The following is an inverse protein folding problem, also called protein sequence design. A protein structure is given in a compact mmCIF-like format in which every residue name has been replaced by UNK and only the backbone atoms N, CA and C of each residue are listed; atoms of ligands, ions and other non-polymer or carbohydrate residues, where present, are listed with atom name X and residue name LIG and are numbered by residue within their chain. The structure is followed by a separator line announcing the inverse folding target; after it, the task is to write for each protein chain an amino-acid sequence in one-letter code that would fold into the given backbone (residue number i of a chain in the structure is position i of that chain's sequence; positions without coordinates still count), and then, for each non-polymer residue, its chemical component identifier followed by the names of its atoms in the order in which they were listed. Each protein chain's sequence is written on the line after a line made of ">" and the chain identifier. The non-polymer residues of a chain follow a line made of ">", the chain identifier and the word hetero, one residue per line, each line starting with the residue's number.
data_IF_690001866015
#
_entry.id   IF_690001866015
#
_cell.length_a   1.000
_cell.length_b   1.000
_cell.length_c   1.000
_cell.angle_alpha   90.00
_cell.angle_beta   90.00
_cell.angle_gamma   90.00
#
_symmetry.space_group_name_H-M   'P 1'
#
loop_
_entity.id
_entity.type
_entity.pdbx_description
1 polymer ?
#
# COMPACT_ATOMS: atom_id res chain seq x y z
N UNK A 1 -5.91 -36.02 8.45
CA UNK A 1 -5.27 -34.07 8.03
C UNK A 1 -4.03 -34.08 8.28
N UNK A 2 -3.26 -32.84 7.45
CA UNK A 2 -1.38 -32.80 8.01
C UNK A 2 -2.12 -31.44 8.79
N UNK A 3 -1.10 -31.48 9.96
CA UNK A 3 -0.94 -31.16 11.48
C UNK A 3 -0.95 -29.05 10.73
N UNK A 4 -0.71 -28.61 9.75
CA UNK A 4 -0.35 -27.42 9.14
C UNK A 4 -1.78 -26.85 8.74
N UNK A 5 -2.80 -27.70 8.38
CA UNK A 5 -4.43 -27.33 8.66
C UNK A 5 -5.23 -27.06 9.48
N UNK A 6 -4.86 -28.25 10.22
CA UNK A 6 -5.35 -27.99 11.65
C UNK A 6 -5.18 -27.10 12.55
N UNK A 7 -3.30 -26.35 12.17
CA UNK A 7 -3.29 -25.05 13.33
C UNK A 7 -4.07 -24.20 12.28
N UNK A 8 -3.42 -24.19 11.11
CA UNK A 8 -4.54 -23.02 10.25
C UNK A 8 -5.71 -22.57 10.47
N UNK A 9 -6.22 -23.50 10.20
CA UNK A 9 -7.89 -23.40 10.70
C UNK A 9 -7.90 -22.30 12.37
N UNK A 10 -7.29 -23.56 13.38
CA UNK A 10 -7.78 -22.94 14.31
C UNK A 10 -7.09 -21.86 14.72
N UNK A 11 -6.16 -21.13 14.05
CA UNK A 11 -5.73 -19.67 13.93
C UNK A 11 -6.53 -18.87 13.44
N UNK A 12 -7.04 -18.94 11.95
CA UNK A 12 -8.27 -18.58 11.61
C UNK A 12 -9.28 -17.70 12.21
N UNK A 13 -9.91 -18.94 12.78
CA UNK A 13 -10.96 -19.18 14.14
C UNK A 13 -10.77 -18.35 15.17
N UNK A 14 -9.38 -18.10 15.57
CA UNK A 14 -9.20 -17.20 17.04
C UNK A 14 -9.09 -15.65 15.94
N UNK A 15 -8.64 -15.76 15.07
CA UNK A 15 -8.15 -14.25 14.18
C UNK A 15 -9.49 -13.39 14.18
N UNK A 16 -10.82 -14.62 13.62
CA UNK A 16 -11.81 -14.65 12.96
C UNK A 16 -13.00 -13.63 14.38
N UNK A 17 -12.93 -14.35 15.35
CA UNK A 17 -13.41 -14.08 16.44
C UNK A 17 -12.85 -13.11 17.26
N UNK A 18 -11.62 -13.00 17.01
CA UNK A 18 -11.03 -11.83 18.02
C UNK A 18 -10.38 -10.38 17.29
N UNK A 19 -10.51 -10.71 15.27
CA UNK A 19 -9.86 -9.82 14.81
C UNK A 19 -10.89 -9.73 13.59
N UNK A 20 -11.79 -9.47 12.94
CA UNK A 20 -12.40 -9.56 11.77
C UNK A 20 -11.88 -9.11 11.03
N UNK A 21 -11.25 -7.48 10.87
CA UNK A 21 -10.80 -6.65 9.96
C UNK A 21 -9.41 -7.97 9.18
N UNK A 22 -8.75 -8.76 10.34
CA UNK A 22 -7.63 -8.96 9.85
C UNK A 22 -7.71 -10.37 9.32
N UNK A 23 -8.79 -11.24 9.73
CA UNK A 23 -9.70 -12.31 8.43
C UNK A 23 -9.79 -12.07 7.51
N UNK A 24 -10.58 -11.11 7.70
CA UNK A 24 -11.23 -10.65 5.64
C UNK A 24 -9.82 -10.58 5.39
N UNK A 25 -8.63 -9.88 5.90
CA UNK A 25 -7.46 -9.78 4.63
C UNK A 25 -7.00 -11.11 4.80
N UNK A 26 -6.90 -12.03 5.32
CA UNK A 26 -6.24 -13.52 4.99
C UNK A 26 -6.90 -13.77 4.48
N UNK A 27 -8.33 -14.07 4.41
CA UNK A 27 -9.35 -14.44 3.57
C UNK A 27 -9.06 -13.62 1.39
N UNK A 28 -8.60 -12.75 1.70
CA UNK A 28 -9.03 -12.09 0.45
C UNK A 28 -7.77 -12.42 -0.07
N UNK A 29 -6.67 -12.25 0.32
CA UNK A 29 -4.97 -12.84 0.39
C UNK A 29 -5.09 -13.92 -0.28
N UNK A 30 -6.17 -14.70 0.00
CA UNK A 30 -5.65 -16.41 -0.37
C UNK A 30 -6.81 -16.40 -1.16
N UNK A 31 -7.44 -15.43 -1.68
CA UNK A 31 -8.33 -15.46 -2.49
C UNK A 31 -7.58 -14.54 -4.04
N UNK A 32 -7.07 -13.97 -3.77
CA UNK A 32 -5.48 -13.40 -4.53
C UNK A 32 -4.57 -14.29 -5.12
N UNK A 33 -3.78 -15.18 -4.10
CA UNK A 33 -3.52 -16.19 -4.42
C UNK A 33 -3.83 -17.29 -5.26
N UNK A 34 -5.02 -17.66 -5.29
CA UNK A 34 -5.79 -18.72 -5.81
C UNK A 34 -5.79 -17.86 -7.29
N UNK A 35 -5.98 -16.90 -7.71
CA UNK A 35 -6.22 -16.34 -8.87
C UNK A 35 -5.03 -16.07 -9.41
N UNK A 36 -3.72 -16.18 -9.00
CA UNK A 36 -2.49 -16.06 -9.10
C UNK A 36 -1.88 -17.41 -9.67
N UNK A 37 -2.45 -18.16 -8.90
CA UNK A 37 -1.54 -19.93 -8.76
C UNK A 37 -2.84 -19.97 -10.46
N UNK A 38 -3.98 -19.96 -10.46
CA UNK A 38 -4.48 -19.91 -11.86
C UNK A 38 -4.53 -19.19 -13.04
N UNK A 39 -3.54 -18.07 -13.05
CA UNK A 39 -2.93 -17.75 -14.04
C UNK A 39 -1.50 -17.95 -14.72
N UNK A 40 -0.99 -18.88 -13.36
CA UNK A 40 0.34 -19.71 -13.47
C UNK A 40 0.08 -20.85 -14.23
N UNK A 41 -1.04 -21.58 -13.75
CA UNK A 41 -1.62 -22.84 -14.19
C UNK A 41 -2.04 -22.35 -15.93
N UNK A 42 -2.55 -21.34 -16.39
CA UNK A 42 -3.11 -20.89 -17.65
C UNK A 42 -1.75 -20.51 -18.50
N UNK A 43 -0.61 -20.54 -18.17
CA UNK A 43 0.55 -19.66 -18.64
C UNK A 43 1.09 -21.10 -18.88
N UNK A 44 0.90 -22.31 -18.22
CA UNK A 44 2.13 -23.52 -17.88
C UNK A 44 1.08 -24.34 -19.21
N UNK A 45 -0.27 -24.03 -19.23
CA UNK A 45 -1.29 -24.85 -19.77
C UNK A 45 -0.84 -24.38 -21.82
N UNK A 46 -1.04 -23.15 -21.56
CA UNK A 46 -0.17 -22.57 -23.05
C UNK A 46 1.14 -23.07 -23.23
N UNK A 47 1.99 -22.89 -22.66
CA UNK A 47 3.52 -23.92 -23.19
C UNK A 47 3.26 -24.95 -23.15
N UNK A 48 2.22 -26.08 -22.43
CA UNK A 48 2.17 -27.62 -23.19
C UNK A 48 1.94 -27.45 -24.36
N UNK A 49 1.04 -26.03 -24.97
CA UNK A 49 0.44 -26.59 -26.12
C UNK A 49 1.62 -26.10 -27.45
N UNK A 50 2.31 -25.85 -27.00
CA UNK A 50 3.53 -25.01 -27.89
C UNK A 50 4.60 -25.95 -27.50
N UNK A 51 4.92 -26.90 -27.93
CA UNK A 51 5.82 -27.41 -26.70
C UNK A 51 6.06 -28.72 -27.72
N UNK A 52 7.60 -28.99 -28.03
CA UNK A 52 7.25 -30.16 -29.29
C UNK A 52 8.44 -31.33 -28.59
N UNK A 53 8.88 -30.58 -27.06
CA UNK A 53 9.60 -31.96 -26.70
C UNK A 53 8.64 -32.70 -25.43
N UNK A 54 8.89 -33.92 -25.61
CA UNK A 54 7.64 -34.61 -24.55
C UNK A 54 8.21 -34.50 -23.19
N UNK A 55 9.34 -34.87 -23.11
CA UNK A 55 9.94 -34.80 -21.71
C UNK A 55 9.46 -33.48 -21.12
N UNK A 56 9.49 -32.38 -21.65
CA UNK A 56 9.48 -31.13 -21.00
C UNK A 56 7.61 -31.02 -20.97
N UNK A 57 7.19 -31.46 -21.98
CA UNK A 57 5.45 -31.76 -21.88
C UNK A 57 5.36 -32.67 -20.28
N UNK A 58 6.02 -33.49 -19.62
CA UNK A 58 5.68 -34.07 -19.31
C UNK A 58 5.70 -33.50 -17.74
N UNK A 59 7.17 -32.57 -17.49
CA UNK A 59 7.42 -32.37 -16.76
C UNK A 59 6.52 -30.80 -16.20
N UNK A 60 6.09 -29.99 -17.56
CA UNK A 60 4.93 -29.08 -17.10
C UNK A 60 3.57 -29.34 -16.50
N UNK A 61 3.32 -30.84 -17.24
CA UNK A 61 1.86 -31.78 -16.21
C UNK A 61 2.18 -32.30 -15.20
N UNK A 62 3.52 -32.63 -14.53
CA UNK A 62 3.50 -32.57 -13.86
C UNK A 62 3.32 -31.15 -12.64
N UNK A 63 3.90 -30.31 -12.80
CA UNK A 63 3.37 -28.84 -12.28
C UNK A 63 2.22 -28.57 -12.29
N UNK A 64 1.42 -28.78 -13.10
CA UNK A 64 0.38 -28.46 -13.57
C UNK A 64 -0.91 -29.05 -12.35
N UNK A 65 -0.69 -30.43 -12.55
CA UNK A 65 -1.28 -31.21 -11.64
C UNK A 65 -0.80 -30.96 -9.82
N UNK A 66 0.56 -30.39 -9.34
CA UNK A 66 0.98 -29.49 -8.63
C UNK A 66 0.35 -28.68 -7.79
N UNK A 67 -0.11 -27.47 -8.96
CA UNK A 67 -0.95 -26.33 -8.74
C UNK A 67 -2.49 -26.85 -8.82
N UNK A 68 -2.73 -27.44 -9.27
CA UNK A 68 -4.37 -28.23 -9.42
C UNK A 68 -4.89 -28.72 -7.66
N UNK A 69 -3.65 -29.92 -7.08
CA UNK A 69 -3.72 -29.97 -5.28
C UNK A 69 -3.36 -28.90 -4.73
N UNK A 70 -2.69 -27.45 -5.09
CA UNK A 70 -2.83 -26.46 -4.35
C UNK A 70 -3.77 -25.64 -4.16
N UNK A 71 -4.24 -25.10 -5.44
CA UNK A 71 -5.91 -24.63 -5.54
C UNK A 71 -6.90 -25.25 -4.77
N UNK A 72 -7.00 -26.67 -4.85
CA UNK A 72 -8.04 -27.67 -3.64
C UNK A 72 -7.55 -27.25 -3.00
N UNK A 73 -6.63 -27.64 -2.06
CA UNK A 73 -6.39 -27.09 -0.76
C UNK A 73 -6.81 -25.51 -0.32
N UNK A 74 -6.64 -24.66 -0.66
CA UNK A 74 -6.71 -23.52 -0.97
C UNK A 74 -8.34 -23.13 -0.79
N UNK A 75 -9.15 -23.46 -1.57
CA UNK A 75 -10.52 -23.66 -1.54
C UNK A 75 -11.17 -24.01 -0.39
N UNK A 76 -11.06 -25.42 -0.39
CA UNK A 76 -11.06 -25.97 0.65
C UNK A 76 -11.18 -25.14 2.45
N UNK A 77 -9.61 -24.04 2.27
CA UNK A 77 -9.53 -23.59 3.28
C UNK A 77 -11.17 -21.60 2.93
N UNK A 78 -11.08 -21.57 2.01
CA UNK A 78 -11.89 -20.44 1.98
C UNK A 78 -13.21 -20.92 1.93
N UNK A 79 -13.61 -22.17 2.03
CA UNK A 79 -14.68 -23.03 2.10
C UNK A 79 -15.07 -23.12 3.66
N UNK A 80 -14.15 -23.40 4.58
CA UNK A 80 -14.22 -23.47 5.74
C UNK A 80 -14.20 -22.63 6.82
N UNK A 81 -13.46 -21.34 6.15
CA UNK A 81 -13.30 -20.03 6.20
C UNK A 81 -14.75 -19.22 6.31
N UNK A 82 -15.25 -19.72 5.46
CA UNK A 82 -16.89 -18.95 5.22
C UNK A 82 -17.64 -19.51 5.98
N UNK A 83 -18.05 -20.39 6.41
CA UNK A 83 -18.43 -21.33 7.01
C UNK A 83 -18.17 -21.19 8.32
N UNK A 84 -17.11 -20.41 9.04
CA UNK A 84 -17.10 -20.05 10.15
C UNK A 84 -17.32 -18.21 10.57
N UNK A 85 -17.86 -18.26 9.21
CA UNK A 85 -18.22 -16.47 9.61
C UNK A 85 -19.61 -16.80 10.13
N UNK A 86 -20.40 -16.50 11.62
CA UNK A 86 -21.86 -16.78 11.55
C UNK A 86 -22.51 -15.25 11.04
N UNK A 87 -22.39 -15.08 10.00
CA UNK A 87 -23.59 -13.88 9.26
C UNK A 87 -23.36 -14.50 7.92
N UNK A 88 -23.79 -14.86 7.27
CA UNK A 88 -24.76 -15.22 5.91
C UNK A 88 -25.94 -14.92 5.54
N UNK A 89 -26.75 -13.59 5.31
CA UNK A 89 -28.04 -13.86 5.02
C UNK A 89 -28.81 -12.38 5.58
N UNK A 90 -28.09 -10.94 4.93
CA UNK A 90 -29.23 -10.04 4.62
C UNK A 90 -28.65 -9.10 3.83
N UNK A 91 -29.85 -8.52 2.95
CA UNK A 91 -29.61 -7.75 2.37
C UNK A 91 -28.79 -6.41 2.93
N UNK A 92 -27.73 -5.84 2.95
CA UNK A 92 -27.56 -4.54 3.88
C UNK A 92 -27.71 -3.84 1.97
N UNK A 93 -28.71 -3.51 2.21
CA UNK A 93 -29.13 -1.97 2.05
C UNK A 93 -28.37 -1.25 3.17
N UNK A 94 -27.88 -0.31 3.15
CA UNK A 94 -27.56 0.93 3.89
C UNK A 94 -27.94 0.60 5.16
N UNK A 95 -28.51 0.28 6.15
CA UNK A 95 -28.69 0.32 7.63
C UNK A 95 -27.83 -0.48 8.64
N UNK A 96 -27.02 0.67 8.80
CA UNK A 96 -26.09 0.51 9.95
C UNK A 96 -27.10 0.41 10.82
N UNK A 97 -26.68 -1.27 12.12
CA UNK A 97 -27.22 -1.40 13.30
C UNK A 97 -27.19 -0.35 14.25
N UNK A 98 -28.14 0.14 14.41
CA UNK A 98 -28.30 2.02 15.35
C UNK A 98 -28.03 1.46 16.93
N UNK A 99 -26.20 1.27 16.47
CA UNK A 99 -25.64 1.75 17.71
C UNK A 99 -25.72 3.27 17.78
N UNK A 100 -26.27 4.21 18.78
CA UNK A 100 -25.90 5.00 19.19
C UNK A 100 -24.55 5.65 19.17
N UNK A 101 -23.73 5.08 18.12
CA UNK A 101 -22.78 6.02 17.97
C UNK A 101 -22.76 7.09 17.38
N UNK A 102 -22.48 8.42 18.09
CA UNK A 102 -22.66 9.84 17.67
C UNK A 102 -22.55 9.89 16.63
N UNK A 103 -22.74 10.69 15.26
CA UNK A 103 -22.68 10.78 14.11
C UNK A 103 -21.31 11.55 13.80
N UNK A 104 -20.00 10.81 13.43
CA UNK A 104 -18.64 11.41 13.68
C UNK A 104 -19.05 13.02 12.73
N UNK A 105 -18.33 14.02 13.18
CA UNK A 105 -18.11 14.81 12.39
C UNK A 105 -17.18 14.55 11.17
N UNK A 106 -17.63 14.39 10.27
CA UNK A 106 -17.14 14.39 9.03
C UNK A 106 -16.00 15.31 8.92
N UNK A 107 -16.58 16.53 9.40
CA UNK A 107 -15.31 17.95 9.11
C UNK A 107 -13.98 17.62 9.75
N UNK A 108 -13.96 16.89 10.70
CA UNK A 108 -12.48 16.52 11.43
C UNK A 108 -11.45 15.48 10.72
N UNK A 109 -11.88 14.92 9.69
CA UNK A 109 -11.17 14.26 8.87
C UNK A 109 -10.55 15.43 7.39
N UNK A 110 -11.21 15.96 7.33
CA UNK A 110 -10.81 16.70 5.79
C UNK A 110 -9.06 17.12 5.86
N UNK A 111 -8.44 17.05 4.75
CA UNK A 111 -7.10 17.30 5.18
C UNK A 111 -6.67 18.42 3.96
N UNK A 112 -5.76 18.90 4.41
CA UNK A 112 -5.10 19.91 3.33
C UNK A 112 -5.03 19.64 2.13
N UNK A 113 -5.87 20.24 1.19
CA UNK A 113 -6.09 20.06 -0.09
C UNK A 113 -5.45 20.31 -1.10
N UNK A 114 -4.10 21.17 -0.53
CA UNK A 114 -3.28 21.60 -1.51
C UNK A 114 -1.98 20.87 -1.47
N UNK A 115 -1.72 19.75 -0.75
CA UNK A 115 -0.59 18.71 0.03
C UNK A 115 -0.86 17.81 -1.42
N UNK A 116 0.24 17.62 -2.05
CA UNK A 116 0.64 16.86 -2.98
C UNK A 116 1.23 15.26 -2.80
N UNK A 117 0.13 13.89 -3.82
CA UNK A 117 0.31 12.75 -3.01
C UNK A 117 0.69 11.98 -4.06
N UNK A 118 1.31 11.49 -4.27
CA UNK A 118 1.92 10.37 -5.75
C UNK A 118 0.80 9.29 -5.80
N UNK A 119 0.78 8.99 -6.87
CA UNK A 119 0.36 7.05 -7.50
C UNK A 119 0.58 6.13 -6.90
N UNK A 120 2.10 6.51 -6.27
CA UNK A 120 2.32 4.76 -5.70
C UNK A 120 1.84 4.99 -3.77
N UNK A 121 1.15 5.70 -3.88
CA UNK A 121 0.61 5.51 -2.08
C UNK A 121 -0.52 4.59 -1.91
N UNK A 122 -1.24 4.67 -0.83
CA UNK A 122 -2.44 3.75 -0.79
C UNK A 122 -3.43 4.80 -0.26
N UNK A 123 -4.49 4.62 -0.99
CA UNK A 123 -5.67 5.50 -0.56
C UNK A 123 -6.94 5.12 0.01
N UNK A 124 -6.40 4.08 0.92
CA UNK A 124 -7.31 3.53 1.22
C UNK A 124 -8.19 4.26 2.07
N UNK A 125 -9.56 4.37 2.48
CA UNK A 125 -10.10 5.22 3.34
C UNK A 125 -10.05 6.55 2.88
N UNK A 126 -9.25 7.31 1.79
CA UNK A 126 -9.16 8.41 1.55
C UNK A 126 -9.95 8.39 0.56
N UNK A 127 -10.59 10.10 0.19
CA UNK A 127 -11.35 10.86 -0.92
C UNK A 127 -10.21 11.98 -1.24
N UNK A 128 -10.37 11.73 -2.39
CA UNK A 128 -9.51 12.90 -3.25
C UNK A 128 -10.44 13.86 -3.74
N UNK A 129 -10.47 15.01 -4.30
CA UNK A 129 -10.90 16.56 -4.41
C UNK A 129 -9.79 17.29 -5.77
N UNK A 130 -8.90 16.68 -6.17
CA UNK A 130 -8.19 16.92 -7.91
C UNK A 130 -6.93 16.41 -8.09
N UNK A 131 -6.56 16.36 -9.15
CA UNK A 131 -5.44 15.85 -9.45
C UNK A 131 -4.61 17.69 -10.52
N UNK A 132 -3.59 17.07 -10.49
CA UNK A 132 -2.53 18.09 -11.23
C UNK A 132 -1.80 16.98 -12.34
N UNK A 133 -1.99 17.61 -13.51
CA UNK A 133 -1.50 16.92 -14.78
C UNK A 133 -1.18 17.81 -16.13
N UNK A 134 -0.01 17.66 -16.43
CA UNK A 134 0.14 18.95 -17.64
C UNK A 134 0.43 20.14 -17.53
N UNK A 135 0.49 20.39 -16.03
CA UNK A 135 0.64 21.78 -15.15
C UNK A 135 -0.87 22.22 -14.82
N UNK A 136 -1.71 21.97 -15.31
CA UNK A 136 -3.42 22.41 -14.89
C UNK A 136 -3.39 21.41 -13.82
N UNK A 137 -4.36 21.95 -12.93
CA UNK A 137 -4.79 20.97 -11.45
C UNK A 137 -6.70 21.16 -11.91
N UNK A 138 -6.90 19.80 -11.84
CA UNK A 138 -8.49 19.42 -12.17
C UNK A 138 -8.89 19.20 -11.22
N UNK A 139 -10.23 19.37 -10.91
CA UNK A 139 -11.07 19.74 -9.51
C UNK A 139 -11.64 18.15 -9.45
N UNK A 140 -12.04 17.10 -9.12
CA UNK A 140 -12.94 16.13 -8.89
C UNK A 140 -13.54 15.70 -7.55
N UNK A 141 -14.62 15.31 -7.84
CA UNK A 141 -15.31 14.87 -6.55
C UNK A 141 -15.29 13.56 -6.07
N UNK A 142 -14.84 12.71 -6.43
CA UNK A 142 -14.58 11.01 -6.39
C UNK A 142 -13.80 10.42 -7.25
N UNK A 143 -13.19 9.63 -7.22
CA UNK A 143 -12.32 8.78 -7.56
C UNK A 143 -12.60 8.28 -8.91
N UNK A 144 -14.03 7.68 -9.43
CA UNK A 144 -14.52 7.42 -10.64
C UNK A 144 -14.57 8.43 -11.41
N UNK A 145 -14.65 9.60 -11.26
CA UNK A 145 -14.56 10.97 -11.59
C UNK A 145 -13.38 11.37 -12.33
N UNK A 146 -12.47 11.15 -11.19
CA UNK A 146 -10.53 11.51 -11.24
C UNK A 146 -10.38 10.60 -12.93
N UNK A 147 -10.75 9.23 -12.86
CA UNK A 147 -10.52 8.24 -13.57
C UNK A 147 -10.84 8.57 -15.31
N UNK A 148 -12.42 8.80 -14.87
CA UNK A 148 -12.83 9.53 -16.44
C UNK A 148 -12.50 10.60 -16.45
N UNK A 149 -12.35 11.35 -16.19
CA UNK A 149 -11.01 12.66 -16.29
C UNK A 149 -9.95 12.67 -17.21
N UNK A 150 -9.17 11.80 -16.28
CA UNK A 150 -7.87 11.33 -16.86
C UNK A 150 -7.87 10.77 -17.99
N UNK A 151 -8.91 9.72 -18.37
CA UNK A 151 -9.16 9.23 -19.32
C UNK A 151 -9.41 10.00 -20.70
N UNK A 152 -10.02 10.92 -20.03
CA UNK A 152 -10.21 12.28 -21.64
C UNK A 152 -9.58 13.27 -21.87
N UNK A 153 -8.59 13.23 -20.78
CA UNK A 153 -7.62 14.36 -20.89
C UNK A 153 -6.14 13.20 -21.67
N UNK A 154 -6.30 11.89 -21.56
CA UNK A 154 -5.32 11.05 -22.57
C UNK A 154 -5.69 10.58 -23.66
N UNK A 155 -7.01 10.60 -24.03
CA UNK A 155 -7.78 10.40 -25.22
C UNK A 155 -7.65 11.82 -25.89
N UNK A 156 -8.20 13.06 -25.64
CA UNK A 156 -7.82 14.12 -26.20
C UNK A 156 -6.61 14.76 -26.80
N UNK A 157 -5.11 13.85 -26.08
CA UNK A 157 -4.15 13.77 -26.23
C UNK A 157 -3.60 12.94 -27.35
N UNK A 158 -3.58 12.12 -27.61
CA UNK A 158 -3.54 11.09 -28.81
C UNK A 158 -4.62 9.84 -28.84
N UNK A 159 -5.30 10.15 -29.35
CA UNK A 159 -6.81 9.17 -29.64
C UNK A 159 -6.71 7.95 -30.15
N UNK A 160 -5.79 7.98 -31.14
CA UNK A 160 -5.06 7.06 -31.88
C UNK A 160 -4.27 5.77 -30.95
N UNK A 161 -3.61 6.36 -30.14
CA UNK A 161 -2.99 5.69 -28.95
C UNK A 161 -3.70 4.92 -28.25
N UNK A 162 -5.16 6.01 -27.66
CA UNK A 162 -5.74 5.44 -26.56
C UNK A 162 -7.04 4.87 -27.03
N UNK A 163 -6.89 4.37 -28.14
CA UNK A 163 -8.11 3.03 -28.87
C UNK A 163 -7.36 2.25 -28.93
N UNK A 164 -5.80 2.13 -29.40
CA UNK A 164 -5.48 1.28 -29.62
C UNK A 164 -4.32 0.52 -28.27
N UNK A 165 -4.77 1.15 -27.17
CA UNK A 165 -4.36 0.54 -25.85
C UNK A 165 -5.49 0.14 -24.89
N UNK A 166 -6.75 0.48 -25.26
CA UNK A 166 -7.64 0.23 -24.47
C UNK A 166 -8.24 -1.51 -24.98
N UNK A 167 -7.88 -1.87 -26.15
CA UNK A 167 -8.34 -2.89 -26.93
C UNK A 167 -7.25 -4.26 -26.42
N UNK A 168 -5.93 -3.66 -25.78
CA UNK A 168 -5.02 -4.56 -25.15
C UNK A 168 -5.65 -5.57 -23.99
N UNK A 169 -5.29 -6.83 -23.95
CA UNK A 169 -5.11 -7.16 -22.94
C UNK A 169 -4.82 -7.25 -21.56
N UNK A 170 -3.36 -6.28 -21.26
CA UNK A 170 -3.52 -5.59 -20.07
C UNK A 170 -4.53 -4.53 -19.83
N UNK A 171 -5.25 -4.00 -20.62
CA UNK A 171 -6.40 -3.28 -19.62
C UNK A 171 -7.93 -3.74 -19.42
N UNK A 172 -7.58 -5.33 -19.52
CA UNK A 172 -8.98 -6.21 -18.66
C UNK A 172 -8.85 -6.98 -17.83
N UNK A 173 -9.62 -7.34 -17.24
CA UNK A 173 -10.19 -7.86 -15.79
C UNK A 173 -10.42 -9.29 -16.80
N UNK A 174 -10.01 -10.12 -15.41
CA UNK A 174 -10.21 -11.63 -15.79
C UNK A 174 -11.84 -11.81 -16.27
N UNK A 175 -12.45 -10.84 -15.54
CA UNK A 175 -14.34 -11.37 -16.21
C UNK A 175 -14.86 -10.26 -16.89
N UNK A 176 -13.90 -9.11 -16.95
CA UNK A 176 -14.46 -7.67 -16.83
C UNK A 176 -13.92 -6.77 -17.57
N UNK A 177 -14.09 -5.90 -19.14
CA UNK A 177 -13.45 -5.49 -19.79
C UNK A 177 -13.66 -4.12 -19.17
N UNK A 178 -12.61 -3.68 -18.95
CA UNK A 178 -12.49 -2.23 -18.15
C UNK A 178 -12.81 -0.87 -19.46
N UNK A 179 -12.92 -1.19 -20.56
CA UNK A 179 -13.01 -0.62 -21.73
C UNK A 179 -14.16 -1.02 -22.61
N UNK A 180 -15.33 0.13 -22.84
CA UNK A 180 -15.44 -0.92 -24.33
C UNK A 180 -16.87 0.25 -24.66
N UNK A 181 -16.99 -0.09 -26.50
CA UNK A 181 -17.50 0.64 -27.11
C UNK A 181 -19.00 0.73 -27.03
N UNK A 182 -19.27 -0.27 -25.94
CA UNK A 182 -21.17 -0.25 -25.75
C UNK A 182 -21.54 -0.30 -24.26
N UNK A 183 -22.15 -0.32 -24.02
CA UNK A 183 -22.35 0.26 -22.08
C UNK A 183 -22.90 -1.20 -21.88
N UNK A 184 -22.10 -1.68 -20.86
CA UNK A 184 -22.03 -2.50 -20.46
C UNK A 184 -22.90 -2.88 -19.05
N UNK A 185 -23.40 -2.18 -18.97
CA UNK A 185 -24.30 -1.56 -17.52
C UNK A 185 -24.14 -0.48 -16.43
N UNK A 186 -24.79 -0.88 -15.42
CA UNK A 186 -25.01 0.44 -14.65
C UNK A 186 -23.60 1.11 -14.10
N UNK A 187 -22.52 0.06 -13.87
CA UNK A 187 -21.22 0.68 -13.45
C UNK A 187 -19.97 1.08 -14.81
N UNK A 188 -20.42 1.25 -16.24
CA UNK A 188 -19.78 1.49 -17.30
C UNK A 188 -20.04 2.95 -17.42
N UNK A 189 -19.61 3.87 -17.68
CA UNK A 189 -19.79 5.46 -17.67
C UNK A 189 -18.64 5.98 -19.14
N UNK A 190 -19.47 6.72 -19.63
CA UNK A 190 -19.34 7.24 -21.19
C UNK A 190 -17.98 8.10 -20.52
N UNK A 191 -17.19 8.42 -21.42
CA UNK A 191 -16.39 9.36 -21.81
C UNK A 191 -17.03 10.59 -22.58
N UNK A 192 -17.24 11.90 -21.96
CA UNK A 192 -17.33 12.74 -22.95
C UNK A 192 -17.04 12.79 -24.14
N UNK A 193 -17.85 13.27 -25.51
CA UNK A 193 -17.28 13.24 -26.85
C UNK A 193 -17.11 11.70 -27.26
N UNK A 194 -16.81 11.06 -26.83
CA UNK A 194 -16.72 9.70 -27.36
C UNK A 194 -17.76 8.41 -27.56
N UNK A 195 -17.15 7.82 -27.91
CA UNK A 195 -18.56 6.22 -27.81
C UNK A 195 -17.59 4.99 -27.08
N UNK A 196 -16.41 5.60 -25.64
CA UNK A 196 -15.88 4.63 -25.00
C UNK A 196 -16.93 4.96 -23.57
N UNK A 197 -16.97 3.32 -22.64
CA UNK A 197 -17.50 3.69 -21.77
C UNK A 197 -16.31 2.85 -21.35
N UNK A 198 -16.39 3.41 -19.56
CA UNK A 198 -14.95 3.33 -18.65
C UNK A 198 -15.83 2.19 -17.07
N UNK A 199 -15.70 1.26 -16.99
CA UNK A 199 -15.73 0.55 -15.93
C UNK A 199 -15.12 1.18 -14.68
N UNK A 200 -16.11 1.40 -13.59
CA UNK A 200 -15.73 2.64 -12.77
C UNK A 200 -16.17 1.74 -11.37
N UNK A 201 -16.70 0.66 -11.17
CA UNK A 201 -16.75 -0.06 -9.76
C UNK A 201 -15.26 -0.75 -9.63
N UNK A 202 -14.18 0.34 -8.91
CA UNK A 202 -12.92 -0.12 -8.75
C UNK A 202 -12.58 0.97 -7.19
N UNK A 203 -11.60 -0.16 -6.54
CA UNK A 203 -11.06 0.80 -5.75
C UNK A 203 -10.60 1.76 -5.71
N UNK A 204 -9.94 2.76 -5.05
CA UNK A 204 -9.68 3.86 -5.27
C UNK A 204 -7.89 3.61 -5.40
N UNK A 205 -7.38 2.24 -4.88
CA UNK A 205 -5.70 1.84 -5.31
C UNK A 205 -6.16 1.03 -6.68
N UNK A 206 -6.90 0.68 -6.90
CA UNK A 206 -7.10 -0.06 -8.16
C UNK A 206 -7.61 0.55 -9.60
N UNK A 207 -7.94 1.89 -9.22
CA UNK A 207 -8.05 3.04 -10.05
C UNK A 207 -6.75 3.85 -10.17
N UNK A 208 -5.96 4.04 -9.51
CA UNK A 208 -4.69 4.74 -9.57
C UNK A 208 -3.29 3.52 -10.48
N UNK A 209 -4.14 2.40 -9.61
CA UNK A 209 -2.99 1.42 -10.63
C UNK A 209 -3.15 1.11 -11.96
N UNK A 210 -4.68 1.49 -12.29
CA UNK A 210 -5.05 1.73 -13.95
C UNK A 210 -4.68 3.01 -14.57
N UNK A 211 -4.69 3.61 -13.67
CA UNK A 211 -3.76 5.33 -14.20
C UNK A 211 -2.69 5.21 -14.52
N UNK A 212 -2.02 4.41 -13.37
CA UNK A 212 -0.51 4.61 -13.61
C UNK A 212 -0.19 3.60 -14.95
N UNK A 213 -0.78 2.45 -15.30
CA UNK A 213 -0.81 1.66 -16.71
C UNK A 213 -1.15 2.64 -17.74
N UNK A 214 -2.27 3.50 -17.77
CA UNK A 214 -2.06 4.15 -18.82
C UNK A 214 -1.30 4.93 -19.19
N UNK A 215 -0.82 5.51 -18.04
CA UNK A 215 0.04 6.69 -18.18
C UNK A 215 1.61 6.19 -18.98
N UNK A 216 1.95 5.07 -18.58
CA UNK A 216 3.29 4.37 -18.98
C UNK A 216 3.14 3.93 -20.23
N UNK A 217 1.77 3.74 -21.00
CA UNK A 217 1.89 3.49 -22.11
C UNK A 217 2.32 4.54 -23.43
N UNK A 218 1.39 6.10 -22.44
CA UNK A 218 1.66 7.11 -23.14
C UNK A 218 3.58 7.97 -22.88
N UNK A 219 4.67 6.97 -22.15
CA UNK A 219 5.93 7.48 -21.46
C UNK A 219 5.68 8.27 -20.97
N UNK A 220 4.30 9.05 -20.25
CA UNK A 220 4.38 9.56 -19.36
C UNK A 220 4.36 9.40 -17.69
N UNK A 221 5.50 9.82 -17.30
CA UNK A 221 6.06 9.26 -16.17
C UNK A 221 5.23 9.35 -14.77
N UNK A 222 5.15 8.31 -14.04
CA UNK A 222 3.89 8.11 -12.75
C UNK A 222 4.31 9.31 -11.85
N UNK A 223 5.09 10.14 -11.57
CA UNK A 223 5.25 10.93 -10.92
C UNK A 223 5.33 12.62 -11.68
N UNK A 224 4.56 12.55 -12.55
CA UNK A 224 4.01 13.78 -13.52
C UNK A 224 2.49 14.14 -12.85
N UNK A 225 1.79 13.02 -11.94
CA UNK A 225 0.60 12.84 -12.13
C UNK A 225 0.71 13.29 -10.09
N UNK A 226 0.00 14.39 -10.07
CA UNK A 226 -0.27 14.42 -8.25
C UNK A 226 -1.69 14.56 -7.69
N UNK A 227 -2.00 13.94 -6.80
CA UNK A 227 -3.35 13.67 -6.25
C UNK A 227 -3.60 14.64 -5.44
N UNK A 228 -4.77 15.11 -5.09
CA UNK A 228 -4.94 16.24 -4.49
C UNK A 228 -6.23 15.48 -2.73
N UNK A 229 -5.83 15.28 -1.62
CA UNK A 229 -7.23 14.52 -0.82
C UNK A 229 -8.31 15.79 -0.21
N UNK A 230 -9.28 15.16 -0.16
CA UNK A 230 -10.44 15.97 0.62
C UNK A 230 -10.88 15.44 2.10
N UNK A 231 -10.42 14.43 2.08
CA UNK A 231 -10.53 13.71 3.35
C UNK A 231 -9.87 12.42 3.53
N UNK A 232 -9.29 12.31 4.85
CA UNK A 232 -8.60 10.82 4.92
C UNK A 232 -9.77 10.29 6.49
N UNK A 233 -9.73 9.17 5.99
CA UNK A 233 -10.49 8.51 7.01
C UNK A 233 -10.14 7.14 7.56
N UNK A 234 -8.74 7.15 7.73
CA UNK A 234 -7.63 5.90 7.70
C UNK A 234 -8.22 5.76 9.56
N UNK A 235 -8.12 7.04 10.45
CA UNK A 235 -7.99 6.95 11.60
C UNK A 235 -9.76 6.47 12.13
N UNK A 236 -10.67 6.71 10.98
CA UNK A 236 -12.32 6.28 11.51
C UNK A 236 -11.91 4.34 11.45
N UNK A 237 -11.43 3.89 10.67
CA UNK A 237 -11.24 2.51 10.83
C UNK A 237 -10.04 1.98 11.12
N UNK A 238 -9.37 2.52 11.89
CA UNK A 238 -8.72 2.09 13.35
C UNK A 238 -9.38 2.10 14.45
N UNK A 239 -9.91 1.07 14.80
CA UNK A 239 -11.12 0.73 16.11
C UNK A 239 -10.41 2.00 17.26
N UNK A 240 -11.12 2.46 17.21
CA UNK A 240 -11.27 3.53 18.91
C UNK A 240 -11.82 2.72 20.04
N UNK A 241 -11.22 1.92 21.10
CA UNK A 241 -11.45 1.72 22.53
C UNK A 241 -11.77 3.19 23.09
N UNK A 242 -13.22 3.72 23.35
CA UNK A 242 -13.13 4.85 23.98
C UNK A 242 -12.57 4.84 25.01
N UNK A 243 -11.98 6.30 25.79
CA UNK A 243 -12.16 6.91 26.96
C UNK A 243 -11.75 8.05 26.86
N UNK A 244 -12.44 8.60 27.45
CA UNK A 244 -12.28 10.56 28.09
C UNK A 244 -11.54 11.12 28.32
N UNK A 245 -11.83 12.31 28.02
CA UNK A 245 -10.90 13.72 28.51
C UNK A 245 -10.55 13.53 30.06
N UNK A 246 -9.09 13.79 30.23
CA UNK A 246 -7.94 15.96 30.24
C UNK A 246 -6.68 15.52 30.23
N UNK A 247 -5.92 16.61 29.61
CA UNK A 247 -5.22 17.39 28.49
C UNK A 247 -3.76 16.95 28.56
N UNK A 248 -3.16 17.16 27.33
CA UNK A 248 -1.49 17.48 27.00
C UNK A 248 -1.35 16.10 26.45
N UNK A 249 -1.00 16.08 24.75
CA UNK A 249 -0.63 15.79 23.26
C UNK A 249 0.80 14.63 23.83
N UNK A 250 0.12 13.25 23.33
CA UNK A 250 0.94 12.23 22.65
C UNK A 250 0.51 11.74 21.99
N UNK A 251 1.19 11.48 20.52
CA UNK A 251 0.69 11.01 19.06
C UNK A 251 1.61 9.60 18.65
N UNK A 252 0.73 9.12 18.71
CA UNK A 252 1.38 7.77 17.41
C UNK A 252 1.98 6.19 18.46
N UNK A 253 0.93 5.44 18.21
CA UNK A 253 1.22 3.73 18.89
C UNK A 253 1.30 3.20 17.11
N UNK A 254 0.04 3.52 16.27
CA UNK A 254 -0.23 2.60 15.33
C UNK A 254 0.87 2.52 13.87
N UNK A 255 1.57 3.72 14.28
CA UNK A 255 2.44 3.81 13.10
C UNK A 255 4.30 2.93 13.02
N UNK A 256 4.15 1.65 12.03
CA UNK A 256 5.29 0.87 11.90
C UNK A 256 6.95 1.48 12.55
N UNK A 257 7.60 0.83 13.48
CA UNK A 257 8.80 1.90 13.93
C UNK A 257 9.43 2.27 13.09
N UNK A 258 9.77 1.84 12.12
CA UNK A 258 10.70 2.14 10.95
C UNK A 258 10.38 3.34 10.28
N UNK A 259 9.04 3.30 9.96
CA UNK A 259 8.20 4.79 9.74
C UNK A 259 8.06 5.57 10.92
N UNK A 260 8.00 5.87 12.24
CA UNK A 260 7.76 6.13 13.05
C UNK A 260 9.24 7.51 13.21
N UNK A 261 10.54 6.36 13.10
CA UNK A 261 11.68 6.72 13.41
C UNK A 261 11.98 7.19 12.85
N UNK A 262 11.66 7.36 10.86
CA UNK A 262 12.02 7.86 9.79
C UNK A 262 11.21 9.38 9.63
N UNK A 263 10.32 9.65 10.30
CA UNK A 263 9.20 10.79 10.57
C UNK A 263 10.16 11.52 11.68
N UNK A 264 10.31 10.99 12.72
CA UNK A 264 10.93 11.53 13.85
C UNK A 264 11.89 12.21 13.36
N UNK A 265 12.85 11.52 13.18
CA UNK A 265 14.12 12.18 12.27
C UNK A 265 14.24 13.61 11.26
N UNK A 266 12.93 13.34 10.47
CA UNK A 266 12.74 14.45 9.78
C UNK A 266 12.13 15.52 10.61
N UNK A 267 11.31 15.25 11.43
CA UNK A 267 10.99 16.30 12.29
C UNK A 267 11.66 16.96 13.07
N UNK A 268 13.20 16.58 13.64
CA UNK A 268 14.17 16.87 14.28
C UNK A 268 14.85 17.56 13.01
N UNK A 269 15.43 17.25 11.98
CA UNK A 269 16.13 18.02 10.60
C UNK A 269 14.77 19.30 10.26
N UNK A 270 13.85 18.95 9.87
CA UNK A 270 13.26 20.14 9.92
C UNK A 270 13.36 21.20 11.00
N UNK A 271 12.69 21.11 12.18
CA UNK A 271 12.66 21.78 13.28
C UNK A 271 14.51 22.52 13.72
N UNK A 272 15.29 22.03 12.76
CA UNK A 272 16.69 22.66 13.27
C UNK A 272 17.17 22.21 14.16
N UNK A 273 16.48 21.35 14.71
CA UNK A 273 17.40 20.27 16.54
C UNK A 273 18.47 20.35 16.30
N UNK A 274 19.47 21.09 17.34
CA UNK A 274 20.84 21.15 17.27
C UNK A 274 21.38 19.87 18.02
N UNK A 275 22.07 19.10 17.89
CA UNK A 275 21.93 17.80 18.96
C UNK A 275 23.48 18.21 19.59
N UNK A 276 23.73 17.63 20.86
CA UNK A 276 24.97 17.87 21.68
C UNK A 276 25.93 17.24 20.73
N UNK A 277 27.22 17.72 20.60
CA UNK A 277 28.59 16.95 19.66
C UNK A 277 28.72 16.17 20.98
N UNK A 278 29.28 15.86 21.65
CA UNK A 278 29.51 14.06 22.82
C UNK A 278 27.95 13.34 22.16
N UNK A 279 27.07 13.79 22.12
CA UNK A 279 25.87 12.76 21.58
C UNK A 279 25.79 12.73 20.25
N UNK A 280 25.96 13.39 19.50
CA UNK A 280 26.15 13.22 18.00
C UNK A 280 27.21 12.62 17.81
N UNK A 281 28.86 12.46 18.34
CA UNK A 281 29.56 11.02 18.50
C UNK A 281 29.12 9.84 18.98
N UNK A 282 28.43 9.91 19.88
CA UNK A 282 28.31 8.66 20.67
C UNK A 282 26.96 7.94 19.41
N UNK A 283 26.27 8.26 18.82
CA UNK A 283 25.07 7.81 17.66
C UNK A 283 26.29 7.26 16.49
N UNK A 284 27.46 7.51 16.94
CA UNK A 284 28.04 7.24 15.02
C UNK A 284 29.02 6.03 15.50
N UNK A 285 28.44 5.64 16.85
CA UNK A 285 29.30 4.27 17.37
C UNK A 285 27.89 3.33 17.01
N UNK A 286 28.82 1.70 17.14
CA UNK A 286 27.95 0.82 17.43
C UNK A 286 27.76 0.11 18.72
N UNK A 287 28.01 0.24 19.72
CA UNK A 287 28.58 0.35 20.95
C UNK A 287 27.29 1.11 21.23
N UNK A 288 27.54 2.22 21.44
CA UNK A 288 26.22 3.32 21.52
C UNK A 288 24.84 2.73 21.35
N UNK A 289 24.63 2.82 20.07
CA UNK A 289 23.86 2.07 19.49
C UNK A 289 23.24 1.20 19.86
N UNK A 290 23.98 -0.04 20.19
CA UNK A 290 23.61 -1.32 20.45
C UNK A 290 23.18 -1.44 22.20
N UNK A 291 23.90 -0.55 22.79
CA UNK A 291 23.45 -0.28 24.40
C UNK A 291 21.91 0.87 24.39
N UNK A 292 21.51 1.60 23.85
CA UNK A 292 20.14 2.87 23.31
C UNK A 292 19.31 2.10 22.43
N UNK A 293 19.42 1.47 22.01
CA UNK A 293 18.41 1.19 20.22
C UNK A 293 18.45 -0.38 20.33
N UNK A 294 19.59 -1.23 20.72
CA UNK A 294 19.05 -2.70 20.68
C UNK A 294 19.88 -3.16 19.18
N UNK A 295 20.15 -1.98 18.26
CA UNK A 295 20.61 -2.18 17.22
C UNK A 295 22.45 -2.15 17.25
N UNK A 296 22.90 -3.83 16.24
CA UNK A 296 24.45 -3.81 16.13
C UNK A 296 25.07 -3.06 15.31
N UNK A 297 24.67 -2.00 15.06
CA UNK A 297 25.34 -1.47 13.94
C UNK A 297 24.74 0.31 14.31
N UNK A 298 26.12 1.33 14.24
CA UNK A 298 25.54 2.73 14.07
C UNK A 298 24.22 3.12 13.80
N UNK A 299 24.02 4.23 14.50
CA UNK A 299 22.90 4.90 14.00
C UNK A 299 22.94 6.06 13.21
N UNK A 300 24.10 6.52 13.43
CA UNK A 300 24.47 7.31 12.16
C UNK A 300 25.45 7.26 10.97
N UNK A 301 25.43 7.59 10.04
CA UNK A 301 26.63 7.64 9.27
C UNK A 301 26.88 8.88 8.71
N UNK A 302 28.34 9.49 8.81
CA UNK A 302 28.32 10.88 8.48
C UNK A 302 28.56 10.99 6.89
N UNK A 303 28.11 11.57 5.93
CA UNK A 303 28.54 12.20 4.61
C UNK A 303 28.92 12.98 4.40
N UNK A 304 30.61 12.83 4.17
CA UNK A 304 31.43 14.17 3.90
C UNK A 304 31.46 14.40 2.39
N UNK A 305 30.88 13.13 1.67
CA UNK A 305 30.60 12.83 -0.08
C UNK A 305 30.05 12.75 -0.38
N UNK A 306 28.63 13.24 -1.11
CA UNK A 306 27.36 12.85 -1.44
C UNK A 306 27.37 11.75 -2.91
N UNK A 307 28.84 11.96 -3.40
CA UNK A 307 29.01 10.82 -4.19
C UNK A 307 29.41 9.69 -3.56
N UNK A 308 29.31 9.01 -2.67
CA UNK A 308 29.63 7.68 -2.03
C UNK A 308 28.29 7.66 -1.22
N UNK A 309 27.09 8.00 -1.16
CA UNK A 309 25.70 7.93 -0.44
C UNK A 309 25.46 6.39 -0.51
N UNK A 310 25.46 5.77 -1.76
CA UNK A 310 24.90 4.53 -2.01
C UNK A 310 26.34 3.70 -1.19
N UNK A 311 27.54 3.37 -1.50
CA UNK A 311 28.33 2.86 -0.55
C UNK A 311 28.11 2.78 0.65
N UNK A 312 27.81 3.91 1.14
CA UNK A 312 27.58 4.65 2.92
C UNK A 312 26.90 3.30 3.49
N UNK A 313 25.51 3.39 2.56
CA UNK A 313 24.19 2.57 2.65
C UNK A 313 24.50 1.10 3.13
N UNK A 314 25.48 0.66 3.08
CA UNK A 314 26.06 -0.78 3.19
C UNK A 314 26.70 -0.97 4.00
N UNK A 315 26.63 -2.64 4.54
CA UNK A 315 27.60 -2.93 5.92
C UNK A 315 28.94 -3.64 4.24
N UNK A 316 29.93 -3.94 5.62
CA UNK A 316 30.88 -4.80 4.63
C UNK A 316 30.75 -5.90 4.32
N UNK A 317 29.78 -6.73 4.66
CA UNK A 317 29.32 -7.43 3.57
C UNK A 317 27.97 -7.44 2.80
N UNK A 318 28.41 -6.30 2.37
CA UNK A 318 27.15 -5.37 1.00
C UNK A 318 25.67 -5.54 1.33
N UNK A 319 25.14 -5.33 2.33
CA UNK A 319 23.55 -5.36 2.61
C UNK A 319 23.07 -4.32 3.12
N UNK A 320 21.86 -3.83 2.59
CA UNK A 320 21.46 -2.08 2.65
C UNK A 320 21.60 -2.09 4.43
N UNK A 321 21.93 -1.69 4.74
CA UNK A 321 21.91 -1.04 6.05
C UNK A 321 21.25 0.08 7.09
N UNK A 322 21.10 1.12 6.24
CA UNK A 322 20.76 2.60 6.10
C UNK A 322 20.14 3.03 4.99
N UNK A 323 18.99 4.12 5.31
CA UNK A 323 17.80 4.64 3.90
C UNK A 323 19.11 5.27 3.71
N UNK A 324 18.66 5.49 2.03
CA UNK A 324 19.11 6.66 1.24
C UNK A 324 19.22 7.81 2.16
N UNK A 325 17.96 8.41 2.39
CA UNK A 325 17.44 9.38 2.80
C UNK A 325 18.82 10.44 3.82
N UNK A 326 18.77 11.78 3.23
CA UNK A 326 19.83 12.72 4.07
C UNK A 326 19.11 13.31 5.10
N UNK A 327 19.88 13.50 6.30
CA UNK A 327 19.28 14.45 7.72
C UNK A 327 20.44 15.41 8.33
N UNK A 328 20.03 16.36 7.79
CA UNK A 328 21.12 17.60 8.46
C UNK A 328 21.23 17.58 9.79
N UNK A 329 21.83 17.79 10.49
CA UNK A 329 21.72 18.28 11.89
C UNK A 329 23.50 18.85 12.73
N UNK A 330 23.15 20.33 13.02
CA UNK A 330 24.52 20.95 13.28
C UNK A 330 25.26 21.40 12.00
N UNK A 331 24.70 21.55 10.80
CA UNK A 331 25.28 21.71 9.88
C UNK A 331 26.22 20.80 9.10
N UNK A 332 26.05 19.33 9.50
CA UNK A 332 26.90 17.82 8.94
C UNK A 332 25.69 17.26 8.66
N UNK A 333 25.91 16.18 7.38
CA UNK A 333 24.69 15.34 6.78
C UNK A 333 25.23 14.10 7.20
N UNK A 334 23.90 12.92 7.55
CA UNK A 334 23.69 12.04 8.25
C UNK A 334 22.65 10.89 7.07
N UNK A 335 23.03 9.50 7.37
CA UNK A 335 21.66 8.41 7.57
C UNK A 335 21.96 7.92 8.19
N UNK A 336 20.54 7.32 8.23
CA UNK A 336 20.08 6.60 9.63
C UNK A 336 20.19 5.27 9.10
N UNK A 337 20.50 4.38 10.48
CA UNK A 337 20.29 3.42 10.01
C UNK A 337 18.78 2.83 10.01
N UNK A 338 18.16 1.20 8.85
CA UNK A 338 17.28 1.13 8.39
C UNK A 338 16.10 0.16 9.23
N UNK A 339 17.54 -1.06 10.01
CA UNK A 339 17.01 -2.02 10.60
C UNK A 339 16.10 -1.82 12.15
N UNK A 340 14.84 -1.57 11.63
CA UNK A 340 13.98 -1.29 12.99
C UNK A 340 12.67 -2.54 13.15
N UNK A 341 12.66 -2.95 14.41
CA UNK A 341 11.78 -3.85 14.73
C UNK A 341 10.79 -3.53 15.88
N UNK A 342 9.88 -4.16 16.30
CA UNK A 342 9.16 -3.76 17.16
C UNK A 342 9.91 -3.56 18.65
N UNK A 343 10.51 -4.93 18.76
CA UNK A 343 11.72 -4.94 20.03
C UNK A 343 12.05 -3.34 20.18
N UNK A 344 12.77 -2.70 19.07
CA UNK A 344 13.58 -1.49 19.37
C UNK A 344 12.73 -0.24 19.71
N UNK A 345 11.21 -0.56 19.23
CA UNK A 345 10.33 0.72 19.84
C UNK A 345 10.41 1.67 20.56
N UNK A 346 10.27 0.78 21.74
CA UNK A 346 9.99 1.25 23.12
C UNK A 346 11.70 2.28 23.09
N UNK A 347 12.64 1.81 23.07
CA UNK A 347 13.92 2.47 23.17
C UNK A 347 14.29 3.65 22.59
N UNK A 348 13.89 2.97 20.92
CA UNK A 348 13.69 4.46 20.42
C UNK A 348 12.73 5.87 20.86
N UNK A 349 11.35 5.44 21.10
CA UNK A 349 10.22 6.42 21.76
C UNK A 349 10.83 7.09 23.63
N UNK A 350 11.86 6.12 23.95
CA UNK A 350 12.39 6.62 25.35
C UNK A 350 13.52 7.70 24.99
N UNK A 351 14.27 7.24 23.95
CA UNK A 351 15.21 7.83 23.77
C UNK A 351 14.98 9.39 23.22
N UNK A 352 13.94 9.01 22.54
CA UNK A 352 12.95 10.71 21.21
C UNK A 352 12.89 11.58 22.56
N UNK A 353 12.22 10.84 23.71
CA UNK A 353 11.33 11.48 24.85
C UNK A 353 12.57 12.50 25.81
N UNK A 354 13.67 11.61 25.87
CA UNK A 354 14.29 12.56 26.15
C UNK A 354 15.42 13.99 25.68
N UNK A 355 14.89 13.74 24.24
CA UNK A 355 15.61 15.05 23.64
C UNK A 355 14.91 16.22 23.69
N UNK A 356 13.67 16.01 23.74
CA UNK A 356 12.49 16.58 23.92
C UNK A 356 12.01 17.34 25.57
N UNK A 357 13.02 17.12 26.71
CA UNK A 357 13.31 17.42 28.13
C UNK A 357 14.13 18.05 27.96
N UNK A 358 15.22 18.36 27.61
CA UNK A 358 15.90 19.58 27.32
C UNK A 358 15.91 20.72 26.40
#
# INVERSE_FOLDING_TARGET
>A
MDTLNENLLSLYQFISENYKTNANDIFYSIEFLIESIRDSKNSILKSVQNEDDFDKISELTEYGKLIMKIERALNSYLDSFAAMSPESDEDVEDESPENEKAIPNYRDYEVDSEIPHLLTESFTHKKICGFFLNNVRYNVSDWKSSLLKICELLYEKDSVLFNSVIVSDRFKGSKIEYFSHVNKGKYYRRLKNTDIYVWTCHSANAICSLIRRLLLEYGIPSNSLYLYLRADYTSLHTDEKKTEHIPIQDTNDDMKIGKFVKTSMRNLSASGYVFDNQMLNLLLTDEYTKQTFGIGTSFFKEIRNEKQIRKLTKDAKGYNRYWCEVFEFNGRKFIVVSQWTTHNADRFKSWLAKLSQI
#
